data_IF_340233703280
#
_entry.id   IF_340233703280
#
_cell.length_a   1.000
_cell.length_b   1.000
_cell.length_c   1.000
_cell.angle_alpha   90.00
_cell.angle_beta   90.00
_cell.angle_gamma   90.00
#
_symmetry.space_group_name_H-M   'P 1'
#
loop_
_entity.id
_entity.type
_entity.pdbx_description
1 polymer ?
#
# COMPACT_ATOMS: atom_id res chain seq x y z
N UNK A 1 25.65 -3.71 5.83
CA UNK A 1 24.18 -4.41 6.17
C UNK A 1 22.96 -3.90 7.00
N UNK A 2 22.12 -3.89 5.78
CA UNK A 2 20.81 -3.22 6.56
C UNK A 2 19.63 -4.79 6.61
N UNK A 3 19.66 -4.49 7.90
CA UNK A 3 18.70 -5.28 8.16
C UNK A 3 17.13 -5.38 8.49
N UNK A 4 16.82 -5.65 7.55
CA UNK A 4 15.26 -5.13 7.46
C UNK A 4 14.60 -5.53 8.44
N UNK A 5 14.32 -4.50 9.18
CA UNK A 5 13.28 -4.72 11.05
C UNK A 5 11.49 -5.85 10.39
N UNK A 6 12.16 -6.84 10.48
CA UNK A 6 10.79 -7.68 10.17
C UNK A 6 10.06 -7.68 11.92
N UNK A 7 8.59 -7.34 11.25
CA UNK A 7 7.98 -7.43 12.88
C UNK A 7 7.70 -8.85 13.36
N UNK A 8 8.50 -8.79 14.44
CA UNK A 8 8.35 -9.65 15.41
C UNK A 8 6.19 -10.46 15.37
N UNK A 9 6.36 -11.73 14.74
CA UNK A 9 4.47 -12.39 14.27
C UNK A 9 4.73 -12.77 16.23
N UNK A 10 4.12 -11.90 16.81
CA UNK A 10 2.92 -12.47 17.73
C UNK A 10 2.36 -12.74 17.51
N UNK A 11 1.59 -13.95 17.95
CA UNK A 11 0.38 -14.78 17.45
C UNK A 11 -0.28 -14.13 17.49
N UNK A 12 -0.76 -13.45 16.60
CA UNK A 12 -2.38 -12.46 16.41
C UNK A 12 -2.77 -13.93 15.72
N UNK A 13 -3.77 -14.46 16.25
CA UNK A 13 -4.86 -15.75 16.19
C UNK A 13 -5.42 -14.92 14.81
N UNK A 14 -5.27 -15.77 13.84
CA UNK A 14 -6.67 -15.60 12.79
C UNK A 14 -7.55 -16.23 13.37
N UNK A 15 -8.68 -15.36 13.62
CA UNK A 15 -10.16 -16.03 13.58
C UNK A 15 -10.22 -16.66 12.71
N UNK A 16 -10.95 -18.25 12.44
CA UNK A 16 -11.06 -18.67 11.22
C UNK A 16 -11.44 -18.34 9.98
N UNK A 17 -11.53 -17.41 9.66
CA UNK A 17 -12.51 -16.94 8.25
C UNK A 17 -11.03 -16.29 7.19
N UNK A 18 -10.03 -16.07 7.76
CA UNK A 18 -8.68 -15.71 6.55
C UNK A 18 -8.32 -17.03 5.95
N UNK A 19 -9.19 -17.84 5.27
CA UNK A 19 -9.05 -19.23 4.35
C UNK A 19 -7.74 -18.76 3.52
N UNK A 20 -6.79 -19.74 3.95
CA UNK A 20 -5.54 -19.46 3.41
C UNK A 20 -5.44 -18.95 2.02
N UNK A 21 -5.49 -17.33 1.53
CA UNK A 21 -5.64 -16.63 0.14
C UNK A 21 -4.25 -17.32 -0.53
N UNK A 22 -4.05 -18.63 -0.95
CA UNK A 22 -3.47 -19.26 -1.62
C UNK A 22 -1.91 -18.40 -2.00
N UNK A 23 -1.26 -18.50 -1.86
CA UNK A 23 0.35 -17.46 -1.99
C UNK A 23 0.54 -17.73 -3.14
N UNK A 24 0.63 -17.07 -4.57
CA UNK A 24 0.74 -17.21 -5.89
C UNK A 24 2.06 -17.73 -6.39
N UNK A 25 3.00 -17.47 -4.96
CA UNK A 25 4.21 -18.27 -5.03
C UNK A 25 4.60 -19.97 -5.12
N UNK A 26 5.21 -20.61 -5.66
CA UNK A 26 5.25 -21.93 -5.50
C UNK A 26 4.11 -22.67 -6.12
N UNK A 27 2.84 -21.89 -6.58
CA UNK A 27 1.73 -22.48 -7.39
C UNK A 27 1.85 -22.98 -8.70
N UNK A 28 1.81 -24.18 -9.01
CA UNK A 28 1.68 -25.41 -10.08
C UNK A 28 0.90 -24.37 -11.26
N UNK A 29 1.49 -23.56 -12.44
CA UNK A 29 0.49 -23.27 -13.43
C UNK A 29 -0.38 -23.92 -13.69
N UNK A 30 -1.38 -24.58 -14.01
CA UNK A 30 -1.59 -25.26 -14.65
C UNK A 30 -2.21 -25.00 -16.20
N UNK A 31 -3.23 -23.71 -15.16
CA UNK A 31 -4.70 -23.24 -16.65
C UNK A 31 -4.44 -21.92 -16.10
N UNK A 32 -4.93 -21.02 -16.65
CA UNK A 32 -5.19 -19.78 -16.16
C UNK A 32 -5.56 -18.83 -17.40
N UNK A 33 -6.27 -17.44 -17.39
CA UNK A 33 -7.11 -16.86 -18.07
C UNK A 33 -6.07 -15.82 -18.04
N UNK A 34 -5.44 -14.90 -19.48
CA UNK A 34 -5.01 -13.85 -19.36
C UNK A 34 -6.05 -12.57 -19.99
N UNK A 35 -5.83 -11.49 -19.00
CA UNK A 35 -6.23 -10.72 -18.51
C UNK A 35 -5.73 -9.33 -18.37
N UNK A 36 -6.50 -8.00 -19.36
CA UNK A 36 -5.34 -6.33 -19.38
C UNK A 36 -5.41 -5.89 -18.22
N UNK A 37 -4.66 -5.83 -17.86
CA UNK A 37 -3.96 -5.09 -16.25
C UNK A 37 -3.05 -3.90 -16.77
N UNK A 38 -3.36 -2.98 -15.63
CA UNK A 38 -2.31 -1.34 -15.96
C UNK A 38 -1.49 -1.35 -14.75
N UNK A 39 -0.38 -0.94 -15.09
CA UNK A 39 0.33 -0.63 -13.94
C UNK A 39 0.78 0.98 -13.53
N UNK A 40 -0.28 1.25 -12.29
CA UNK A 40 -0.39 2.65 -11.80
C UNK A 40 0.82 2.86 -10.52
N UNK A 41 1.77 2.50 -11.18
CA UNK A 41 3.37 3.10 -10.11
C UNK A 41 3.49 4.84 -10.30
N UNK A 42 4.07 5.16 -8.66
CA UNK A 42 4.54 6.25 -8.66
C UNK A 42 5.29 6.91 -9.58
N UNK A 43 5.71 6.27 -10.49
CA UNK A 43 6.85 6.47 -11.72
C UNK A 43 5.88 7.37 -12.92
N UNK A 44 4.17 7.21 -12.66
CA UNK A 44 3.50 8.10 -13.70
C UNK A 44 3.30 7.11 -14.69
N UNK A 45 4.23 6.09 -14.93
CA UNK A 45 4.04 5.52 -16.33
C UNK A 45 2.77 4.74 -15.99
N UNK A 46 1.78 4.71 -17.28
CA UNK A 46 0.94 3.88 -17.58
C UNK A 46 0.81 2.53 -18.08
N UNK A 47 1.86 1.64 -17.63
CA UNK A 47 2.08 -0.04 -18.68
C UNK A 47 1.14 -0.63 -18.44
N UNK A 48 0.34 -0.68 -19.72
CA UNK A 48 -0.37 -1.70 -19.75
C UNK A 48 0.40 -3.09 -19.72
N UNK A 49 -0.32 -3.73 -19.08
CA UNK A 49 0.33 -5.46 -18.77
C UNK A 49 -0.87 -6.51 -19.06
N UNK A 50 -0.36 -8.14 -19.48
CA UNK A 50 -1.34 -8.69 -19.24
C UNK A 50 -0.85 -9.90 -18.01
N UNK A 51 -2.03 -9.92 -17.13
CA UNK A 51 -1.95 -11.32 -15.55
C UNK A 51 -2.74 -12.48 -15.86
N UNK A 52 -2.21 -13.49 -15.65
CA UNK A 52 -2.60 -14.51 -15.88
C UNK A 52 -3.33 -14.77 -14.43
N UNK A 53 -5.05 -14.80 -14.80
CA UNK A 53 -5.42 -15.51 -13.59
C UNK A 53 -5.50 -16.35 -13.24
N UNK A 54 -5.52 -17.53 -12.30
CA UNK A 54 -5.93 -18.69 -11.84
C UNK A 54 -6.48 -18.96 -10.75
N UNK A 55 -7.74 -19.00 -10.43
CA UNK A 55 -8.82 -19.58 -9.32
C UNK A 55 -8.88 -18.02 -8.80
N UNK A 56 -8.84 -17.10 -9.36
CA UNK A 56 -9.05 -16.02 -9.15
C UNK A 56 -7.56 -14.99 -8.59
N UNK A 57 -6.42 -16.12 -8.50
CA UNK A 57 -5.40 -15.23 -8.00
C UNK A 57 -4.76 -14.73 -8.97
N UNK A 58 -4.05 -13.81 -9.25
CA UNK A 58 -2.73 -13.48 -10.37
C UNK A 58 -1.44 -14.15 -10.16
N UNK A 59 -1.27 -15.29 -11.01
CA UNK A 59 0.17 -16.09 -10.78
C UNK A 59 1.11 -15.72 -11.27
N UNK A 60 0.50 -15.15 -12.78
CA UNK A 60 2.16 -14.30 -13.70
C UNK A 60 1.58 -13.41 -14.28
N UNK A 61 2.47 -12.54 -14.39
CA UNK A 61 2.58 -10.75 -15.25
C UNK A 61 3.55 -11.23 -16.53
N UNK A 62 2.95 -10.04 -17.27
CA UNK A 62 3.75 -9.88 -19.10
C UNK A 62 3.56 -8.34 -19.48
N UNK A 63 4.26 -8.17 -20.15
CA UNK A 63 3.70 -6.52 -21.10
C UNK A 63 2.62 -7.40 -22.07
N UNK A 64 1.88 -6.24 -22.10
CA UNK A 64 0.64 -5.91 -23.18
C UNK A 64 1.07 -6.52 -24.04
N UNK A 65 0.89 -7.83 -24.91
CA UNK A 65 1.14 -7.70 -26.28
C UNK A 65 0.16 -8.48 -27.37
N UNK A 66 -0.76 -7.39 -27.49
CA UNK A 66 -2.45 -7.39 -28.00
C UNK A 66 -2.11 -7.26 -29.28
N UNK A 67 -0.89 -6.59 -29.92
CA UNK A 67 -0.27 -6.19 -31.02
C UNK A 67 1.13 -6.49 -31.15
N UNK A 68 1.48 -6.46 -31.87
CA UNK A 68 2.44 -6.74 -32.77
C UNK A 68 3.74 -5.56 -32.07
N UNK A 69 4.94 -5.67 -31.60
CA UNK A 69 5.90 -4.11 -31.38
C UNK A 69 6.12 -3.89 -32.56
N UNK A 70 6.11 -2.39 -33.44
CA UNK A 70 6.56 -1.61 -34.55
C UNK A 70 7.19 -1.00 -33.74
N UNK A 71 8.32 0.46 -34.78
CA UNK A 71 8.80 1.47 -34.70
C UNK A 71 8.01 2.26 -34.60
N UNK A 72 6.27 2.33 -35.77
CA UNK A 72 5.65 3.23 -35.65
C UNK A 72 4.48 2.62 -34.34
N UNK A 73 4.71 1.87 -34.03
CA UNK A 73 3.10 1.75 -32.81
C UNK A 73 4.08 0.60 -31.61
N UNK A 74 4.75 1.25 -30.77
CA UNK A 74 5.52 0.03 -30.20
C UNK A 74 4.77 0.34 -28.97
N UNK A 75 5.04 -1.56 -28.25
CA UNK A 75 4.34 -2.26 -27.16
C UNK A 75 4.87 -0.78 -26.08
N UNK A 76 3.83 -0.74 -24.76
CA UNK A 76 3.93 -0.38 -23.98
C UNK A 76 4.25 -1.28 -22.70
N UNK A 77 6.16 -1.35 -22.49
CA UNK A 77 6.73 -2.38 -21.68
C UNK A 77 6.55 -1.91 -20.68
N UNK A 78 5.99 -3.20 -19.57
CA UNK A 78 6.17 -2.80 -18.07
C UNK A 78 7.53 -3.01 -17.76
N UNK A 79 7.67 -2.27 -16.76
CA UNK A 79 9.46 -2.47 -16.00
C UNK A 79 9.24 -3.67 -15.48
N UNK A 80 10.12 -3.68 -14.54
CA UNK A 80 10.63 -4.60 -13.21
C UNK A 80 9.95 -4.75 -12.63
N UNK A 81 9.59 -4.03 -12.02
CA UNK A 81 8.71 -2.97 -10.56
C UNK A 81 7.18 -3.57 -11.03
N UNK A 82 6.81 -3.02 -12.44
CA UNK A 82 5.42 -3.48 -12.48
C UNK A 82 5.15 -4.59 -13.08
N UNK A 83 6.05 -5.41 -13.23
CA UNK A 83 6.23 -6.94 -13.25
C UNK A 83 5.68 -7.68 -12.49
N UNK A 84 6.72 -7.24 -10.70
CA UNK A 84 6.60 -7.86 -9.64
C UNK A 84 5.81 -7.44 -8.82
N UNK A 85 4.45 -6.73 -9.31
CA UNK A 85 3.15 -5.94 -8.65
C UNK A 85 2.82 -7.12 -7.63
N UNK A 86 2.64 -8.21 -8.53
CA UNK A 86 2.15 -9.10 -7.76
C UNK A 86 2.63 -9.62 -6.36
N UNK A 87 3.70 -9.76 -6.64
CA UNK A 87 4.86 -10.21 -5.16
C UNK A 87 4.41 -9.36 -4.23
N UNK A 88 4.25 -7.92 -4.44
CA UNK A 88 4.10 -6.80 -3.40
C UNK A 88 2.44 -6.87 -2.69
N UNK A 89 1.61 -7.35 -3.69
CA UNK A 89 0.24 -7.94 -3.41
C UNK A 89 -0.05 -9.04 -2.33
N UNK A 90 0.62 -10.02 -2.62
CA UNK A 90 0.54 -11.25 -1.86
C UNK A 90 1.31 -11.52 -0.61
N UNK A 91 2.30 -10.28 -0.69
CA UNK A 91 3.44 -10.69 0.10
C UNK A 91 3.12 -11.00 1.62
N UNK A 92 3.76 -12.33 2.25
CA UNK A 92 3.35 -12.49 3.66
C UNK A 92 3.62 -11.23 4.51
N UNK A 93 4.17 -10.23 4.80
CA UNK A 93 4.73 -9.43 5.11
C UNK A 93 3.61 -7.90 4.66
N UNK A 94 2.99 -8.70 4.14
CA UNK A 94 1.84 -7.40 3.98
C UNK A 94 0.90 -6.91 5.21
N UNK A 95 1.21 -5.92 5.54
CA UNK A 95 0.00 -5.12 6.54
C UNK A 95 -1.56 -5.40 6.30
N UNK A 96 -2.18 -6.31 6.73
CA UNK A 96 -3.33 -6.59 6.53
C UNK A 96 -4.56 -5.53 7.35
N UNK A 97 -4.39 -5.31 8.34
CA UNK A 97 -4.68 -4.48 9.56
C UNK A 97 -4.40 -3.02 9.87
N UNK A 98 -5.17 -2.75 10.48
CA UNK A 98 -4.52 -1.84 11.38
C UNK A 98 -3.49 -1.89 12.72
N UNK A 99 -2.64 -0.72 12.55
CA UNK A 99 -0.96 -1.23 13.52
C UNK A 99 -1.48 0.01 14.27
N UNK A 100 -1.00 0.09 15.56
CA UNK A 100 -0.40 0.92 16.62
C UNK A 100 0.45 0.51 17.55
N UNK A 101 1.66 1.26 17.32
CA UNK A 101 2.71 1.12 18.58
C UNK A 101 2.09 1.04 19.97
N UNK A 102 2.66 0.11 20.56
CA UNK A 102 1.97 -0.51 21.74
C UNK A 102 2.37 0.83 23.14
N UNK A 103 3.68 1.09 22.94
CA UNK A 103 3.56 2.34 23.84
C UNK A 103 3.45 3.85 23.46
N UNK A 104 2.57 3.83 22.04
CA UNK A 104 2.12 5.19 21.65
C UNK A 104 0.75 5.88 22.10
N UNK A 105 0.29 6.79 22.46
CA UNK A 105 -0.99 7.35 22.48
C UNK A 105 -0.59 8.89 21.85
N UNK A 106 -2.03 9.09 22.13
CA UNK A 106 -1.62 10.87 21.53
C UNK A 106 -1.13 11.89 22.72
N UNK A 107 -1.47 11.61 23.89
CA UNK A 107 -0.78 12.08 24.98
C UNK A 107 0.78 11.83 25.61
N UNK A 108 1.27 10.66 24.94
CA UNK A 108 2.34 9.94 25.21
C UNK A 108 2.70 9.51 23.98
N UNK A 109 3.56 10.54 23.01
CA UNK A 109 3.33 9.31 21.77
C UNK A 109 5.45 8.89 21.51
N UNK A 110 5.58 8.81 22.98
CA UNK A 110 7.39 7.78 22.94
C UNK A 110 8.15 8.09 21.87
N UNK A 111 8.52 9.04 21.26
CA UNK A 111 9.09 9.18 20.13
C UNK A 111 10.40 8.28 20.04
N UNK A 112 11.02 8.19 20.97
CA UNK A 112 12.95 7.39 21.55
C UNK A 112 12.07 5.93 21.15
N UNK A 113 10.78 5.29 21.15
CA UNK A 113 10.38 4.38 20.63
C UNK A 113 10.35 3.46 19.45
N UNK A 114 10.58 4.52 18.62
CA UNK A 114 10.29 4.26 17.04
C UNK A 114 11.27 3.71 16.54
N UNK A 115 10.89 2.48 16.05
CA UNK A 115 11.55 1.37 15.21
C UNK A 115 12.19 0.21 15.88
N UNK A 116 11.99 0.27 17.54
CA UNK A 116 12.02 -0.45 18.79
C UNK A 116 11.04 -0.97 19.58
N UNK A 117 9.53 -0.21 19.08
CA UNK A 117 8.24 -0.69 20.06
C UNK A 117 7.66 -1.95 19.02
N UNK A 118 6.70 -2.55 20.04
CA UNK A 118 5.79 -3.32 19.17
C UNK A 118 4.81 -2.48 18.40
N UNK A 119 3.92 -4.18 17.67
CA UNK A 119 3.19 -2.94 17.25
C UNK A 119 1.87 -4.31 17.52
N UNK A 120 0.42 -3.52 17.93
CA UNK A 120 -0.66 -4.40 18.12
C UNK A 120 -1.64 -4.02 17.20
N UNK A 121 -2.40 -4.84 16.86
CA UNK A 121 -3.86 -4.34 16.18
C UNK A 121 -4.52 -3.96 16.61
N UNK A 122 -5.57 -2.78 16.04
CA UNK A 122 -6.18 -2.00 16.50
C UNK A 122 -7.56 -2.34 14.97
N UNK A 123 -8.97 -1.86 15.76
CA UNK A 123 -10.12 -1.87 15.24
C UNK A 123 -9.62 -0.39 13.67
N UNK A 124 -10.37 -1.07 12.67
CA UNK A 124 -10.24 0.74 11.85
C UNK A 124 -11.20 1.98 12.54
N UNK A 125 -12.02 1.48 13.46
CA UNK A 125 -12.73 2.21 13.75
C UNK A 125 -11.85 3.59 14.99
N UNK A 126 -10.75 2.74 15.75
CA UNK A 126 -10.28 3.28 16.50
C UNK A 126 -8.78 3.72 15.88
N UNK A 127 -8.66 3.45 14.89
CA UNK A 127 -7.14 3.98 14.00
C UNK A 127 -8.00 5.26 13.74
N UNK A 128 -9.08 5.41 12.92
CA UNK A 128 -9.46 6.61 12.44
C UNK A 128 -9.20 7.52 13.68
N UNK A 129 -10.57 7.15 14.46
CA UNK A 129 -10.60 7.69 15.94
C UNK A 129 -9.24 8.77 16.06
N UNK A 130 -8.33 7.69 16.35
CA UNK A 130 -6.81 8.09 17.09
C UNK A 130 -6.61 9.33 15.68
N UNK A 131 -6.44 9.10 14.72
CA UNK A 131 -6.06 9.90 13.00
C UNK A 131 -6.75 11.40 13.58
N UNK A 132 -8.39 11.45 13.57
CA UNK A 132 -9.03 12.17 13.54
C UNK A 132 -8.62 13.23 14.59
N UNK A 133 -8.75 12.61 15.88
CA UNK A 133 -8.29 13.11 17.01
C UNK A 133 -6.77 14.01 17.39
N UNK A 134 -5.62 13.27 16.49
CA UNK A 134 -4.72 14.30 16.31
C UNK A 134 -4.75 14.99 15.41
N UNK A 135 -5.16 14.86 13.97
CA UNK A 135 -4.99 16.19 13.17
C UNK A 135 -6.40 17.36 13.67
N UNK A 136 -7.38 17.10 14.63
CA UNK A 136 -7.90 18.50 15.25
C UNK A 136 -7.14 18.53 16.48
N UNK A 137 -6.65 18.16 17.17
CA UNK A 137 -5.30 18.73 17.98
C UNK A 137 -4.45 19.63 17.63
N UNK A 138 -3.64 19.06 16.21
CA UNK A 138 -2.42 19.75 15.32
C UNK A 138 -3.28 21.01 14.98
N UNK A 139 -4.60 21.01 14.56
CA UNK A 139 -5.46 21.92 13.81
C UNK A 139 -5.82 22.87 15.18
N UNK A 140 -6.32 22.86 16.58
CA UNK A 140 -6.77 23.93 17.40
C UNK A 140 -5.81 24.46 18.26
N UNK A 141 -4.08 23.98 17.69
CA UNK A 141 -2.84 24.19 18.30
C UNK A 141 -2.62 25.11 17.91
N UNK A 142 -2.26 24.82 16.56
CA UNK A 142 -1.45 24.92 15.49
C UNK A 142 -1.76 25.32 14.49
N UNK A 143 -2.94 25.50 14.04
CA UNK A 143 -3.85 25.46 12.60
C UNK A 143 -3.45 24.84 11.14
N UNK A 144 -4.79 24.75 10.75
CA UNK A 144 -4.11 24.13 9.18
C UNK A 144 -3.32 24.03 8.64
N UNK A 145 -2.43 24.89 8.96
CA UNK A 145 -0.54 25.02 8.01
C UNK A 145 0.31 24.32 9.09
N UNK A 146 0.00 23.18 9.93
CA UNK A 146 0.79 22.82 10.82
C UNK A 146 1.27 21.28 10.20
N UNK A 147 -0.16 20.78 9.31
CA UNK A 147 -0.36 19.75 8.53
C UNK A 147 -0.01 19.72 7.69
N UNK A 148 1.01 18.75 7.78
CA UNK A 148 2.04 18.68 6.20
C UNK A 148 1.16 17.59 5.49
N UNK A 149 0.87 17.44 4.12
CA UNK A 149 0.46 16.16 3.79
C UNK A 149 1.57 15.89 2.71
N UNK A 150 2.05 14.25 3.04
CA UNK A 150 3.46 14.04 2.21
C UNK A 150 2.15 12.42 1.18
N UNK A 151 1.85 12.84 0.12
CA UNK A 151 1.52 11.99 -0.59
C UNK A 151 1.87 11.72 -2.24
N UNK A 152 1.58 10.61 -2.50
CA UNK A 152 1.39 10.40 -3.94
C UNK A 152 0.49 11.37 -4.78
N UNK A 153 0.01 10.58 -6.03
CA UNK A 153 -1.10 10.96 -6.57
C UNK A 153 -2.45 10.47 -5.66
N UNK A 154 -3.08 11.27 -4.78
CA UNK A 154 -4.42 11.12 -4.06
C UNK A 154 -5.39 12.23 -4.10
N UNK A 155 -6.15 11.85 -5.28
CA UNK A 155 -7.44 13.00 -4.61
C UNK A 155 -7.81 13.20 -4.11
N UNK A 156 -8.51 11.84 -3.46
CA UNK A 156 -9.52 11.48 -2.04
C UNK A 156 -9.26 12.23 -0.94
N UNK A 157 -7.69 12.04 -0.77
CA UNK A 157 -7.21 12.72 0.85
C UNK A 157 -7.07 14.34 0.34
N UNK A 158 -6.83 14.60 -0.99
CA UNK A 158 -6.33 15.85 -0.96
C UNK A 158 -8.01 16.97 -0.73
N UNK A 159 -9.15 15.91 -1.09
CA UNK A 159 -10.37 16.93 -0.65
C UNK A 159 -10.38 16.44 0.50
N UNK A 160 -10.28 15.42 0.85
CA UNK A 160 -10.85 14.97 2.76
C UNK A 160 -9.97 16.48 3.10
N UNK A 161 -8.41 16.97 3.43
CA UNK A 161 -8.08 17.37 3.86
C UNK A 161 -8.12 18.75 3.31
N UNK A 162 -8.87 19.37 2.54
CA UNK A 162 -9.66 20.28 1.96
C UNK A 162 -10.63 21.01 2.88
N UNK A 163 -11.56 19.44 2.60
CA UNK A 163 -13.03 19.33 3.51
C UNK A 163 -12.40 20.01 5.01
N UNK A 164 -11.47 19.34 6.01
CA UNK A 164 -11.06 19.55 6.71
C UNK A 164 -10.29 20.89 7.33
N UNK A 165 -10.37 21.80 6.31
CA UNK A 165 -9.71 23.49 6.46
C UNK A 165 -8.73 24.07 5.80
N UNK A 166 -8.43 22.67 5.30
CA UNK A 166 -6.61 23.55 4.48
C UNK A 166 -5.53 21.85 5.04
N UNK A 167 -3.87 22.23 4.58
CA UNK A 167 -3.03 21.41 5.08
C UNK A 167 -1.78 22.41 4.33
N UNK A 168 -0.73 22.18 4.52
CA UNK A 168 0.61 22.49 3.74
C UNK A 168 0.98 21.34 2.96
N UNK A 169 1.25 21.34 1.63
CA UNK A 169 0.93 20.60 0.57
C UNK A 169 2.37 20.29 0.10
N UNK A 170 3.50 19.10 0.45
CA UNK A 170 4.31 18.74 -0.33
C UNK A 170 4.10 18.16 -1.74
N UNK A 171 4.83 19.08 -2.58
CA UNK A 171 4.61 18.26 -3.99
C UNK A 171 6.13 17.11 -4.16
N UNK A 172 5.59 16.19 -4.52
CA UNK A 172 6.63 15.47 -4.28
C UNK A 172 7.13 14.95 -6.29
N UNK A 173 8.32 15.29 -6.58
CA UNK A 173 8.55 15.17 -8.11
C UNK A 173 9.38 13.26 -8.05
N UNK A 174 8.29 13.31 -8.84
CA UNK A 174 9.47 11.16 -8.59
C UNK A 174 10.54 11.53 -9.22
#
# INVERSE_FOLDING_TARGET
SLTACAPATSDLAATGEDAEAAHPVGRDIVSGEWKTAACWHNCGGRCLNKVLVQDGVVVRQKTDDTHEDSPDYPQQRGCLRGRSQRKQVFAEDRIKYPLKRAGWSLDAPNGELRGKDEWERVSWDEALDLVAQGLTRAKEQYGNRSILLLKGWNPEMTRTMGAFGGFTNFWDTN
#
